data_IF_357426362677
#
_entry.id   IF_357426362677
#
_cell.length_a   1.000
_cell.length_b   1.000
_cell.length_c   1.000
_cell.angle_alpha   90.00
_cell.angle_beta   90.00
_cell.angle_gamma   90.00
#
_symmetry.space_group_name_H-M   'P 1'
#
loop_
_entity.id
_entity.type
_entity.pdbx_description
1 polymer ?
#
# COMPACT_ATOMS: atom_id res chain seq x y z
N UNK A 1 5.07 10.93 9.51
CA UNK A 1 3.96 10.20 8.72
C UNK A 1 4.62 10.11 7.38
N UNK A 2 3.64 9.03 6.85
CA UNK A 2 4.18 8.76 5.07
C UNK A 2 4.04 10.35 4.41
N UNK A 3 3.19 11.14 4.86
CA UNK A 3 2.91 12.65 3.82
C UNK A 3 4.03 13.40 4.32
N UNK A 4 4.47 13.54 5.24
CA UNK A 4 5.88 14.15 5.61
C UNK A 4 7.22 13.69 4.99
N UNK A 5 7.11 12.52 4.58
CA UNK A 5 8.49 12.07 3.77
C UNK A 5 7.63 12.25 1.97
N UNK A 6 6.80 12.22 1.73
CA UNK A 6 6.58 12.86 0.70
C UNK A 6 6.61 14.36 0.36
N UNK A 7 6.30 15.06 0.96
CA UNK A 7 6.78 16.86 1.16
C UNK A 7 7.72 17.05 1.32
N UNK A 8 8.83 16.16 1.53
CA UNK A 8 10.25 16.36 1.95
C UNK A 8 10.92 16.34 1.17
N UNK A 9 10.57 14.87 -0.02
CA UNK A 9 11.05 14.38 -1.26
C UNK A 9 10.38 15.89 -2.52
N UNK A 10 9.41 16.09 -2.29
CA UNK A 10 9.21 17.22 -3.29
C UNK A 10 10.02 18.53 -2.96
N UNK A 11 10.05 19.10 -1.62
CA UNK A 11 10.43 20.01 -1.68
C UNK A 11 12.28 19.71 -1.75
N UNK A 12 12.99 18.51 -1.71
CA UNK A 12 14.11 18.69 -2.34
C UNK A 12 14.13 18.40 -3.63
N UNK A 13 12.81 18.04 -4.52
CA UNK A 13 13.32 18.11 -5.85
C UNK A 13 12.59 19.83 -6.73
N UNK A 14 12.00 20.11 -5.78
CA UNK A 14 11.80 21.52 -6.37
C UNK A 14 13.31 22.79 -6.06
N UNK A 15 14.17 22.65 -5.09
CA UNK A 15 15.81 23.18 -4.82
C UNK A 15 16.49 22.81 -6.13
N UNK A 16 16.00 21.66 -7.24
CA UNK A 16 17.07 21.14 -7.93
C UNK A 16 16.28 22.07 -9.24
N UNK A 17 17.43 22.38 -9.80
CA UNK A 17 16.90 22.80 -11.38
C UNK A 17 16.10 21.79 -12.29
N UNK A 18 15.17 22.57 -13.15
CA UNK A 18 13.84 21.62 -13.45
C UNK A 18 14.60 20.31 -14.23
N UNK A 19 15.67 20.69 -15.34
CA UNK A 19 16.73 19.33 -16.02
C UNK A 19 17.30 18.11 -15.11
N UNK A 20 17.08 18.66 -13.54
CA UNK A 20 17.48 17.39 -12.62
C UNK A 20 16.30 17.37 -11.78
N UNK A 21 15.56 17.72 -11.83
CA UNK A 21 13.97 17.17 -10.80
C UNK A 21 14.06 15.68 -11.38
N UNK A 22 12.96 14.98 -10.07
CA UNK A 22 12.78 13.54 -10.98
C UNK A 22 13.29 12.40 -11.79
N UNK A 23 14.74 12.88 -11.56
CA UNK A 23 15.59 11.95 -12.19
C UNK A 23 15.22 10.19 -11.78
N UNK A 24 15.46 9.50 -12.67
CA UNK A 24 14.96 8.21 -12.71
C UNK A 24 15.29 7.35 -11.18
N UNK A 25 17.16 7.68 -10.81
CA UNK A 25 17.87 7.23 -9.61
C UNK A 25 16.98 8.06 -8.57
N UNK A 26 16.36 8.93 -8.50
CA UNK A 26 15.64 9.60 -7.45
C UNK A 26 14.10 9.32 -6.72
N UNK A 27 13.58 9.04 -8.01
CA UNK A 27 12.41 8.73 -7.90
C UNK A 27 11.90 6.90 -7.80
N UNK A 28 13.27 5.87 -8.30
CA UNK A 28 13.44 4.89 -7.70
C UNK A 28 13.84 4.76 -6.02
N UNK A 29 14.51 5.49 -6.02
CA UNK A 29 14.90 5.68 -4.27
C UNK A 29 13.40 6.26 -3.76
N UNK A 30 12.49 6.77 -3.68
CA UNK A 30 11.45 7.48 -3.48
C UNK A 30 10.34 6.34 -3.50
N UNK A 31 10.42 6.03 -4.29
CA UNK A 31 9.64 4.17 -4.50
C UNK A 31 9.52 3.17 -3.49
N UNK A 32 11.24 2.72 -3.47
CA UNK A 32 11.73 1.87 -1.93
C UNK A 32 11.21 2.77 -1.03
N UNK A 33 11.71 4.02 -0.71
CA UNK A 33 11.54 4.13 0.69
C UNK A 33 10.10 4.86 1.26
N UNK A 34 9.49 4.88 0.28
CA UNK A 34 7.48 5.21 0.40
C UNK A 34 7.13 4.07 0.68
N UNK A 35 7.47 3.15 0.17
CA UNK A 35 7.38 1.14 0.48
C UNK A 35 7.31 0.85 1.88
N UNK A 36 8.67 0.81 2.27
CA UNK A 36 9.04 0.82 3.54
C UNK A 36 8.37 2.06 4.48
N UNK A 37 8.17 3.24 4.40
CA UNK A 37 6.89 3.30 5.06
C UNK A 37 5.52 3.08 5.40
N UNK A 38 5.10 2.98 4.20
CA UNK A 38 3.80 1.68 4.41
C UNK A 38 3.93 0.85 5.11
N UNK A 39 4.55 -0.35 4.97
CA UNK A 39 5.35 -1.19 5.87
C UNK A 39 5.28 -1.06 7.37
N UNK A 40 5.16 0.15 8.16
CA UNK A 40 5.43 0.11 9.46
C UNK A 40 3.81 0.17 10.10
N UNK A 41 2.56 -0.23 8.83
CA UNK A 41 1.36 -0.51 9.05
C UNK A 41 1.90 -2.16 10.55
N UNK A 42 2.77 -2.93 9.98
CA UNK A 42 2.83 -4.23 10.31
C UNK A 42 4.12 -4.13 11.29
N UNK A 43 5.27 -3.27 11.68
CA UNK A 43 6.09 -2.69 12.38
C UNK A 43 4.83 -2.32 13.58
N UNK A 44 4.04 -1.28 14.00
CA UNK A 44 3.09 -0.35 14.61
C UNK A 44 2.03 -0.95 15.05
N UNK A 45 1.55 -1.69 14.69
CA UNK A 45 0.08 -2.38 14.46
C UNK A 45 0.03 -3.51 15.67
N UNK A 46 -0.07 -2.97 17.14
CA UNK A 46 -0.03 -3.87 18.08
C UNK A 46 -0.87 -5.33 18.48
N UNK A 47 -1.97 -5.53 17.67
CA UNK A 47 -2.74 -6.81 17.78
C UNK A 47 -1.72 -7.45 16.36
N UNK A 48 -0.88 -6.71 15.41
CA UNK A 48 -0.32 -7.47 14.65
C UNK A 48 1.29 -7.86 15.74
N UNK A 49 1.79 -7.17 16.39
CA UNK A 49 2.69 -7.34 17.19
C UNK A 49 2.06 -8.46 18.55
N UNK A 50 1.45 -8.70 18.26
CA UNK A 50 0.62 -9.72 19.15
C UNK A 50 0.55 -11.44 18.45
N UNK A 51 0.73 -11.36 17.65
CA UNK A 51 0.71 -12.77 16.89
C UNK A 51 2.11 -13.37 16.86
N UNK A 52 1.70 -15.14 16.74
CA UNK A 52 2.87 -15.82 16.38
C UNK A 52 4.38 -15.44 15.23
N UNK A 53 5.50 -15.02 15.74
CA UNK A 53 6.35 -15.30 14.43
C UNK A 53 6.02 -15.67 13.56
N UNK A 54 5.24 -16.82 13.17
CA UNK A 54 5.46 -17.54 12.29
C UNK A 54 3.93 -16.81 11.34
N UNK A 55 2.81 -16.38 11.95
CA UNK A 55 1.54 -15.78 11.56
C UNK A 55 2.48 -14.86 11.00
N UNK A 56 2.68 -14.17 11.60
CA UNK A 56 3.47 -12.63 11.06
C UNK A 56 4.41 -12.65 9.67
N UNK A 57 5.08 -13.72 9.76
CA UNK A 57 5.88 -13.73 8.47
C UNK A 57 4.69 -14.17 7.47
N UNK A 58 3.92 -14.90 7.50
CA UNK A 58 2.63 -15.87 6.42
C UNK A 58 2.00 -14.01 6.32
N UNK A 59 1.49 -14.00 7.17
CA UNK A 59 0.50 -12.04 6.68
C UNK A 59 1.14 -11.26 6.06
N UNK A 60 2.72 -11.23 6.52
CA UNK A 60 3.49 -9.96 5.65
C UNK A 60 3.79 -10.29 4.43
N UNK A 61 3.80 -11.66 4.32
CA UNK A 61 4.34 -11.81 2.42
C UNK A 61 3.33 -12.03 2.09
N UNK A 62 1.95 -12.33 2.31
CA UNK A 62 1.23 -11.97 2.07
C UNK A 62 0.38 -10.85 1.33
N UNK A 63 0.70 -10.22 2.56
CA UNK A 63 -0.36 -9.34 2.69
C UNK A 63 0.43 -7.28 1.73
N UNK A 64 2.07 -7.78 1.95
CA UNK A 64 2.66 -6.44 2.36
C UNK A 64 2.82 -5.55 0.95
N UNK A 65 2.48 -6.69 -0.22
CA UNK A 65 2.46 -5.92 -1.66
C UNK A 65 1.18 -5.23 -1.82
N UNK A 66 0.18 -5.41 -1.85
CA UNK A 66 -1.17 -5.07 -1.32
C UNK A 66 -0.94 -3.80 -0.20
N UNK A 67 -0.62 -3.75 0.54
CA UNK A 67 -0.54 -3.07 1.98
C UNK A 67 0.21 -1.33 1.35
N UNK A 68 1.28 -2.23 0.50
CA UNK A 68 2.83 -0.93 0.08
C UNK A 68 1.97 -0.52 -1.33
N UNK A 69 1.35 -1.06 -1.96
CA UNK A 69 0.32 -0.73 -3.00
C UNK A 69 -0.40 0.33 -3.20
N UNK A 70 -1.20 0.39 -2.20
CA UNK A 70 -2.73 0.96 -1.72
C UNK A 70 -2.31 2.51 -0.77
N UNK A 71 -1.11 2.20 0.05
CA UNK A 71 -0.43 3.03 1.11
C UNK A 71 0.15 3.77 -0.17
N UNK A 72 1.04 3.36 -1.36
CA UNK A 72 1.95 4.09 -2.33
C UNK A 72 1.26 5.08 -3.01
N UNK A 73 0.26 3.99 -3.77
CA UNK A 73 -0.93 5.20 -4.51
C UNK A 73 -1.35 6.12 -3.70
N UNK A 74 -2.00 5.94 -2.38
CA UNK A 74 -2.52 6.99 -1.71
C UNK A 74 -1.79 8.06 -1.41
N UNK A 75 -0.62 8.18 -1.03
CA UNK A 75 0.68 9.28 -0.59
C UNK A 75 0.91 10.40 -2.16
N UNK A 76 0.58 9.02 -3.33
CA UNK A 76 1.56 9.88 -4.64
C UNK A 76 -0.13 10.87 -5.13
N UNK A 77 -1.15 10.04 -4.55
CA UNK A 77 -2.45 11.40 -4.89
C UNK A 77 -2.70 12.24 -3.83
N UNK A 78 -2.07 12.14 -2.72
CA UNK A 78 -2.15 13.39 -1.74
C UNK A 78 -1.15 14.40 -2.22
N UNK A 79 0.05 13.70 -2.99
CA UNK A 79 1.44 14.68 -3.46
C UNK A 79 0.72 15.13 -4.66
N UNK A 80 -0.15 14.29 -5.55
CA UNK A 80 -0.49 14.69 -7.11
C UNK A 80 0.84 14.47 -7.69
N UNK A 81 1.78 13.51 -7.29
CA UNK A 81 2.97 13.22 -8.25
C UNK A 81 2.66 12.73 -9.24
N UNK A 82 1.38 12.19 -10.07
CA UNK A 82 1.68 11.30 -11.05
C UNK A 82 0.65 12.30 -11.80
N UNK A 83 0.42 13.58 -11.92
CA UNK A 83 0.18 15.03 -12.31
C UNK A 83 1.12 15.64 -13.06
N UNK A 84 2.41 15.48 -12.34
CA UNK A 84 3.68 15.93 -12.72
C UNK A 84 4.29 15.43 -14.20
N UNK A 85 4.44 15.52 -15.35
CA UNK A 85 4.78 15.19 -16.29
C UNK A 85 6.30 14.53 -16.57
N UNK A 86 7.27 14.99 -14.97
CA UNK A 86 8.47 14.89 -15.53
C UNK A 86 8.45 13.61 -14.50
N UNK A 87 8.12 13.34 -13.09
CA UNK A 87 7.65 12.47 -12.31
C UNK A 87 6.82 10.99 -13.02
N UNK A 88 6.15 11.61 -13.58
CA UNK A 88 5.27 10.43 -14.39
C UNK A 88 5.74 9.60 -15.85
N UNK A 89 6.43 10.18 -16.37
CA UNK A 89 7.95 9.89 -17.27
C UNK A 89 8.89 9.19 -16.76
N UNK A 90 9.29 9.32 -15.49
CA UNK A 90 10.71 8.84 -14.89
C UNK A 90 10.14 7.50 -14.07
N UNK A 91 8.54 7.60 -13.41
CA UNK A 91 8.12 6.51 -12.77
C UNK A 91 7.72 5.20 -14.61
N UNK A 92 7.53 5.82 -15.21
CA UNK A 92 7.45 5.22 -16.41
C UNK A 92 8.61 4.01 -16.85
N UNK A 93 9.71 4.20 -16.29
CA UNK A 93 10.82 3.77 -16.71
C UNK A 93 10.77 2.30 -15.58
N UNK A 94 10.09 2.98 -14.44
CA UNK A 94 10.11 1.81 -13.02
C UNK A 94 8.74 0.69 -13.27
N UNK A 95 8.22 1.12 -13.68
CA UNK A 95 6.95 0.46 -13.94
C UNK A 95 6.06 1.01 -15.60
N UNK A 96 5.88 -0.36 -16.28
CA UNK A 96 5.21 -0.19 -17.31
C UNK A 96 4.28 0.71 -17.28
N UNK A 97 4.35 1.53 -18.69
CA UNK A 97 2.81 2.51 -19.13
C UNK A 97 1.47 1.76 -18.80
N UNK A 98 1.08 0.48 -18.89
CA UNK A 98 0.02 -0.09 -18.49
C UNK A 98 -0.53 0.18 -17.18
N UNK A 99 0.55 -0.51 -16.34
CA UNK A 99 1.02 -0.26 -14.44
C UNK A 99 0.34 0.99 -14.10
N UNK A 100 1.15 2.37 -14.90
CA UNK A 100 0.80 3.73 -14.46
C UNK A 100 -0.56 4.04 -14.89
N UNK A 101 -0.76 3.66 -16.08
CA UNK A 101 -2.48 3.61 -16.34
C UNK A 101 -3.74 3.31 -15.12
N UNK A 102 -3.50 2.29 -15.01
CA UNK A 102 -4.02 1.46 -13.64
C UNK A 102 -4.11 2.23 -12.46
N UNK A 103 -2.93 2.95 -11.98
CA UNK A 103 -2.84 3.39 -10.80
C UNK A 103 -3.12 4.59 -11.02
N UNK A 104 -3.09 5.51 -12.13
CA UNK A 104 -3.93 6.70 -11.98
C UNK A 104 -5.53 6.18 -11.90
N UNK A 105 -5.84 5.10 -12.24
CA UNK A 105 -7.15 5.05 -12.72
C UNK A 105 -7.63 4.36 -11.13
N UNK A 106 -7.06 4.29 -10.22
CA UNK A 106 -7.12 3.76 -8.81
C UNK A 106 -7.07 5.23 -8.04
N UNK A 107 -6.02 5.95 -8.59
CA UNK A 107 -6.03 7.13 -7.85
C UNK A 107 -6.67 7.90 -7.61
N UNK A 108 -7.67 8.13 -8.78
CA UNK A 108 -8.93 8.59 -9.22
C UNK A 108 -10.14 8.54 -8.12
N UNK A 109 -9.78 7.25 -7.44
CA UNK A 109 -11.16 6.65 -6.80
C UNK A 109 -10.81 6.90 -5.23
N UNK A 110 -9.55 7.25 -5.19
CA UNK A 110 -9.22 7.15 -3.48
C UNK A 110 -9.87 8.14 -2.75
N UNK A 111 -10.16 7.92 -1.35
CA UNK A 111 -10.84 8.92 -0.38
C UNK A 111 -9.50 9.48 -0.35
N UNK A 112 -9.86 10.91 -0.02
CA UNK A 112 -8.56 11.81 0.75
C UNK A 112 -8.24 11.76 2.35
N UNK A 113 -9.07 10.35 2.55
CA UNK A 113 -9.14 10.87 4.76
C UNK A 113 -8.03 10.03 4.53
N UNK A 114 -7.18 10.40 5.09
CA UNK A 114 -6.02 9.76 6.55
C UNK A 114 -6.65 9.07 7.04
N UNK A 115 -7.67 8.88 7.91
CA UNK A 115 -7.96 7.81 9.15
C UNK A 115 -8.41 6.55 8.36
N UNK A 116 -9.60 7.28 7.81
CA UNK A 116 -10.10 5.95 6.82
C UNK A 116 -8.60 5.09 5.96
N UNK A 117 -8.26 5.41 5.15
CA UNK A 117 -6.87 4.69 4.36
C UNK A 117 -5.79 4.03 5.79
N UNK A 118 -5.91 4.49 6.94
CA UNK A 118 -5.08 3.66 7.94
C UNK A 118 -6.08 2.55 8.39
N UNK A 119 -7.04 2.79 8.23
CA UNK A 119 -8.24 1.25 9.05
C UNK A 119 -8.17 0.66 7.76
N UNK A 120 -8.48 1.02 6.08
CA UNK A 120 -8.04 -0.02 5.04
C UNK A 120 -6.58 -0.53 5.03
N UNK A 121 -5.67 0.31 4.91
CA UNK A 121 -4.47 -0.89 5.40
C UNK A 121 -4.24 -1.73 6.74
N UNK A 122 -4.73 -1.23 7.64
CA UNK A 122 -4.88 -2.43 8.45
C UNK A 122 -5.92 -3.45 8.55
N UNK A 123 -6.91 -3.38 7.70
CA UNK A 123 -8.15 -5.09 7.38
C UNK A 123 -7.07 -5.45 6.51
N UNK A 124 -6.40 -4.72 5.73
CA UNK A 124 -5.78 -5.57 4.09
C UNK A 124 -3.84 -6.22 5.03
N UNK A 125 -3.57 -5.96 6.25
CA UNK A 125 -2.52 -6.74 6.88
C UNK A 125 -2.88 -7.60 7.35
N UNK A 126 -4.07 -7.69 7.79
CA UNK A 126 -5.00 -8.98 8.47
C UNK A 126 -5.55 -9.97 7.07
N UNK A 127 -5.49 -9.29 5.95
CA UNK A 127 -6.29 -10.51 4.99
C UNK A 127 -5.65 -11.43 5.06
N UNK A 128 -6.27 -12.91 5.08
CA UNK A 128 -6.80 -14.09 4.82
C UNK A 128 -6.53 -14.92 3.74
N UNK A 129 -7.17 -14.15 2.58
CA UNK A 129 -7.32 -14.50 1.53
C UNK A 129 -6.04 -13.60 0.83
N UNK A 130 -5.19 -14.83 -0.24
CA UNK A 130 -4.05 -14.58 -1.03
C UNK A 130 -4.89 -13.68 -2.18
N UNK A 131 -4.94 -12.37 -2.55
CA UNK A 131 -5.27 -11.49 -3.61
C UNK A 131 -4.66 -12.22 -4.55
N UNK A 132 -3.45 -12.66 -4.56
CA UNK A 132 -2.53 -12.84 -6.13
C UNK A 132 -2.28 -14.12 -6.13
N UNK A 133 -2.47 -15.28 -7.42
CA UNK A 133 -1.70 -16.31 -7.66
C UNK A 133 -0.51 -16.66 -8.03
N UNK A 134 0.15 -15.47 -7.62
CA UNK A 134 1.67 -15.24 -8.25
C UNK A 134 2.63 -15.48 -7.42
N UNK A 135 2.54 -15.32 -6.01
CA UNK A 135 3.67 -15.77 -5.00
C UNK A 135 3.11 -17.75 -4.65
N UNK A 136 4.27 -18.25 -5.38
CA UNK A 136 4.33 -20.09 -5.57
C UNK A 136 4.25 -20.37 -3.84
N UNK A 137 2.60 -21.27 -4.17
CA UNK A 137 2.99 -22.28 -2.98
C UNK A 137 3.43 -21.65 -1.25
N UNK A 138 3.30 -20.37 -0.89
CA UNK A 138 3.21 -20.63 0.34
C UNK A 138 2.02 -21.31 1.11
N UNK A 139 2.04 -22.17 1.27
CA UNK A 139 0.73 -22.66 2.14
C UNK A 139 0.09 -21.66 3.49
N UNK A 140 -1.01 -21.16 3.21
CA UNK A 140 -1.61 -20.20 4.27
C UNK A 140 -1.85 -21.45 5.43
N UNK A 141 -1.00 -21.68 6.14
CA UNK A 141 -1.23 -22.45 7.26
C UNK A 141 -1.19 -22.01 8.41
N UNK A 142 -1.97 -20.51 8.65
CA UNK A 142 -1.89 -19.73 9.58
C UNK A 142 -2.21 -20.41 11.11
N UNK A 143 -1.29 -20.95 11.44
CA UNK A 143 -1.77 -21.48 12.47
C UNK A 143 -2.59 -21.03 14.04
N UNK A 144 -3.29 -19.63 13.50
CA UNK A 144 -4.05 -19.25 14.70
C UNK A 144 -5.13 -18.28 14.07
N UNK A 145 -5.50 -19.01 12.71
CA UNK A 145 -6.57 -18.25 11.91
C UNK A 145 -8.00 -17.66 12.65
N UNK A 146 -8.13 -18.25 14.02
CA UNK A 146 -9.20 -18.14 14.94
C UNK A 146 -8.89 -17.00 15.59
N UNK A 147 -8.01 -16.50 15.84
CA UNK A 147 -7.72 -15.09 16.31
C UNK A 147 -7.36 -14.15 15.66
N UNK A 148 -6.74 -14.71 14.58
CA UNK A 148 -6.32 -13.22 12.86
C UNK A 148 -7.76 -12.67 12.56
N UNK A 149 -9.16 -13.70 11.88
CA UNK A 149 -10.25 -12.77 11.65
C UNK A 149 -10.70 -12.29 12.49
N UNK A 150 -10.87 -12.40 13.79
CA UNK A 150 -12.01 -11.45 14.78
C UNK A 150 -10.99 -9.85 14.80
N UNK A 151 -9.62 -10.00 14.66
CA UNK A 151 -8.88 -8.50 14.30
C UNK A 151 -9.19 -8.05 13.23
N UNK A 152 -9.26 -8.68 12.01
CA UNK A 152 -9.85 -8.21 11.01
C UNK A 152 -11.37 -7.53 10.91
N UNK A 153 -12.30 -8.49 11.53
CA UNK A 153 -13.62 -8.48 11.70
C UNK A 153 -13.64 -7.12 12.49
N UNK A 154 -12.88 -6.75 13.28
CA UNK A 154 -12.81 -5.80 14.55
C UNK A 154 -12.48 -4.22 13.22
N UNK A 155 -11.64 -4.49 12.80
CA UNK A 155 -10.94 -3.05 12.00
C UNK A 155 -11.66 -2.87 10.96
N UNK A 156 -12.46 -4.22 10.57
CA UNK A 156 -13.85 -3.66 9.14
C UNK A 156 -15.19 -3.26 9.73
N UNK A 157 -15.63 -3.50 11.49
CA UNK A 157 -16.63 -2.74 12.12
C UNK A 157 -16.20 -1.46 11.91
N UNK A 158 -14.91 -1.18 13.11
CA UNK A 158 -14.39 0.25 12.85
C UNK A 158 -14.27 1.29 11.92
N UNK A 159 -13.93 0.67 10.84
CA UNK A 159 -13.73 1.28 9.62
C UNK A 159 -15.48 1.61 9.18
N UNK A 160 -16.49 0.70 9.08
CA UNK A 160 -17.61 1.17 9.25
C UNK A 160 -18.52 2.18 9.67
N UNK A 161 -18.31 2.22 11.05
CA UNK A 161 -18.59 3.04 12.06
C UNK A 161 -18.15 4.20 11.95
N UNK A 162 -16.60 4.31 11.51
CA UNK A 162 -16.02 5.47 11.11
C UNK A 162 -16.47 6.33 10.11
N UNK A 163 -17.19 5.78 8.99
CA UNK A 163 -17.80 6.20 7.79
C UNK A 163 -19.18 6.39 8.24
N UNK A 164 -19.71 5.51 8.73
CA UNK A 164 -21.18 6.33 9.49
C UNK A 164 -21.00 7.10 10.40
N UNK A 165 -20.35 7.45 11.18
CA UNK A 165 -20.13 8.52 12.21
C UNK A 165 -19.74 10.12 11.26
N UNK A 166 -18.71 9.50 10.25
CA UNK A 166 -17.83 11.22 9.94
C UNK A 166 -18.98 11.36 8.66
N UNK A 167 -19.41 10.56 7.96
CA UNK A 167 -20.39 10.84 6.44
C UNK A 167 -21.68 10.73 6.47
N UNK A 168 -22.11 10.20 7.01
CA UNK A 168 -23.64 9.62 7.43
C UNK A 168 -23.50 8.15 6.62
N UNK A 169 -24.83 7.91 6.87
CA UNK A 169 -25.34 6.28 6.23
C UNK A 169 -24.52 6.78 4.49
N UNK A 170 -25.50 7.35 3.62
CA UNK A 170 -25.68 7.28 2.41
C UNK A 170 -24.39 7.13 1.78
N UNK A 171 -23.40 8.60 2.03
CA UNK A 171 -22.02 8.63 1.84
C UNK A 171 -21.20 7.30 2.19
N UNK A 172 -21.31 7.07 3.98
CA UNK A 172 -20.80 5.54 3.81
C UNK A 172 -20.68 4.46 3.02
N UNK A 173 -22.04 4.19 2.97
CA UNK A 173 -22.10 3.48 1.42
C UNK A 173 -21.66 3.42 0.50
N UNK A 174 -21.51 5.01 -0.26
CA UNK A 174 -20.89 5.36 -1.36
C UNK A 174 -19.13 4.56 -1.56
N UNK A 175 -18.46 5.61 -0.29
CA UNK A 175 -17.29 5.26 0.04
C UNK A 175 -16.81 3.69 0.44
N UNK A 176 -17.14 3.27 1.10
CA UNK A 176 -17.66 1.31 1.56
C UNK A 176 -17.12 0.94 -0.19
N UNK A 177 -18.47 1.15 -0.79
CA UNK A 177 -18.56 0.48 -1.99
C UNK A 177 -17.49 1.20 -3.26
N UNK A 178 -16.91 2.28 -3.10
CA UNK A 178 -15.78 2.81 -3.47
C UNK A 178 -14.46 2.00 -3.22
N UNK A 179 -14.17 1.80 -1.99
CA UNK A 179 -12.97 0.98 -1.54
C UNK A 179 -13.18 0.01 -2.17
N UNK A 180 -14.34 -1.33 -1.97
CA UNK A 180 -14.26 -2.32 -2.64
C UNK A 180 -14.00 -2.60 -4.39
N UNK A 181 -14.42 -1.57 -5.01
CA UNK A 181 -13.96 -1.56 -6.53
C UNK A 181 -12.56 -1.22 -6.38
N UNK A 182 -11.97 -0.24 -5.68
CA UNK A 182 -10.83 0.27 -5.50
C UNK A 182 -9.61 -0.97 -5.45
N UNK A 183 -10.08 -1.80 -4.32
CA UNK A 183 -9.25 -3.49 -4.30
C UNK A 183 -9.48 -4.02 -5.31
N UNK A 184 -10.26 -4.19 -5.80
CA UNK A 184 -10.25 -5.34 -7.30
C UNK A 184 -9.40 -4.42 -8.39
N UNK A 185 -9.69 -2.92 -8.46
CA UNK A 185 -8.42 -2.43 -9.43
C UNK A 185 -7.01 -2.76 -9.25
N UNK A 186 -6.81 -2.60 -8.00
CA UNK A 186 -5.44 -2.62 -6.99
C UNK A 186 -5.06 -3.75 -7.93
N UNK A 187 -5.72 -5.09 -7.47
CA UNK A 187 -5.84 -6.58 -7.81
C UNK A 187 -4.98 -6.58 -9.35
N UNK A 188 -5.59 -5.91 -10.06
CA UNK A 188 -5.22 -5.81 -11.40
C UNK A 188 -4.21 -5.04 -11.81
N UNK A 189 -3.49 -3.76 -11.07
CA UNK A 189 -3.07 -3.01 -11.44
C UNK A 189 -1.27 -4.00 -10.69
N UNK A 190 -1.88 -4.85 -9.25
CA UNK A 190 -0.52 -5.83 -9.28
C UNK A 190 -0.20 -6.78 -9.96
N UNK A 191 -1.37 -7.24 -10.51
CA UNK A 191 -0.96 -8.06 -12.26
C UNK A 191 -0.11 -8.07 -12.73
N UNK A 192 -0.02 -6.68 -13.20
CA UNK A 192 0.27 -5.70 -14.39
C UNK A 192 1.56 -5.64 -13.91
N UNK A 193 1.72 -5.21 -12.60
CA UNK A 193 3.22 -5.03 -12.11
C UNK A 193 4.09 -6.12 -12.12
N UNK A 194 3.55 -7.36 -11.37
CA UNK A 194 4.48 -8.68 -11.57
C UNK A 194 5.01 -8.76 -12.56
N UNK A 195 4.68 -8.47 -13.89
CA UNK A 195 5.02 -7.86 -15.42
C UNK A 195 6.77 -7.85 -15.59
N UNK A 196 6.92 -6.89 -14.56
CA UNK A 196 8.38 -6.60 -13.85
C UNK A 196 9.11 -6.87 -12.85
N UNK A 197 10.57 -7.62 -13.49
CA UNK A 197 11.29 -8.25 -12.08
C UNK A 197 11.55 -6.97 -11.29
N UNK A 198 11.38 -5.50 -11.76
CA UNK A 198 12.30 -4.25 -10.70
C UNK A 198 10.75 -3.86 -9.50
N UNK A 199 9.93 -4.21 -9.89
CA UNK A 199 8.90 -4.22 -8.95
C UNK A 199 8.70 -5.03 -8.02
N UNK A 200 8.87 -6.67 -8.38
CA UNK A 200 9.17 -8.15 -7.31
C UNK A 200 10.29 -7.48 -6.44
N UNK A 201 11.37 -7.03 -7.51
CA UNK A 201 12.86 -6.56 -6.21
C UNK A 201 12.34 -5.33 -5.41
N UNK A 202 11.78 -4.73 -5.73
CA UNK A 202 11.41 -3.64 -4.35
C UNK A 202 10.41 -4.07 -3.35
N UNK A 203 9.63 -5.05 -3.61
CA UNK A 203 8.72 -5.60 -2.87
C UNK A 203 8.93 -6.73 -1.94
N UNK A 204 9.71 -7.46 -2.95
CA UNK A 204 10.83 -8.45 -1.46
C UNK A 204 12.04 -7.99 -0.79
N UNK A 205 12.45 -6.59 -2.09
CA UNK A 205 13.46 -5.97 -0.63
C UNK A 205 12.87 -5.34 0.71
N UNK A 206 11.44 -4.55 0.71
CA UNK A 206 10.89 -4.19 1.81
C UNK A 206 10.30 -5.01 2.37
N UNK A 207 9.72 -6.46 2.08
CA UNK A 207 9.52 -7.26 2.97
C UNK A 207 10.35 -7.84 3.67
N UNK A 208 11.73 -8.25 3.26
CA UNK A 208 12.83 -8.69 4.04
C UNK A 208 13.35 -7.78 5.02
N UNK A 209 13.16 -6.49 4.58
CA UNK A 209 14.02 -5.26 5.78
C UNK A 209 12.67 -4.74 6.72
N UNK A 210 11.35 -5.65 6.69
CA UNK A 210 10.50 -5.20 7.92
C UNK A 210 10.47 -6.53 8.51
N UNK A 211 10.94 -7.81 7.59
CA UNK A 211 11.32 -8.97 8.94
C UNK A 211 12.25 -8.93 9.57
N UNK A 212 13.19 -8.19 9.31
CA UNK A 212 14.67 -7.84 9.97
C UNK A 212 14.12 -6.85 11.33
N UNK A 213 13.45 -6.12 11.01
CA UNK A 213 12.42 -5.14 11.98
C UNK A 213 11.92 -5.77 12.84
N UNK A 214 11.24 -6.88 12.19
CA UNK A 214 10.02 -7.04 13.52
C UNK A 214 10.40 -8.93 13.92
N UNK A 215 11.85 -9.40 13.92
CA UNK A 215 12.28 -10.65 14.86
C UNK A 215 14.06 -10.04 14.82
N UNK A 216 14.29 -9.09 15.52
CA UNK A 216 15.80 -8.27 15.88
C UNK A 216 15.52 -7.72 17.18
#
# INVERSE_FOLDING_TARGET
SGYAFVERFIGEQNRLPLKLRFKYSSVNHFFILMMSKVQRVFERNRDFLLLSPHDRTILLESTAEYTATIGGMFLLHQAKLLNDLTFFKSAEIIFPPSVMFFAQRVIDQFDSDDTFIKLVLTILAFSTINYTVYRKNIPINLTNITTILPIQDMYTDLTWRYLLYKYGHHEAVIRFSNLLRCLFSVSETIVEAHKTQQFIDIIDYVVEQTEQTLFD
#
